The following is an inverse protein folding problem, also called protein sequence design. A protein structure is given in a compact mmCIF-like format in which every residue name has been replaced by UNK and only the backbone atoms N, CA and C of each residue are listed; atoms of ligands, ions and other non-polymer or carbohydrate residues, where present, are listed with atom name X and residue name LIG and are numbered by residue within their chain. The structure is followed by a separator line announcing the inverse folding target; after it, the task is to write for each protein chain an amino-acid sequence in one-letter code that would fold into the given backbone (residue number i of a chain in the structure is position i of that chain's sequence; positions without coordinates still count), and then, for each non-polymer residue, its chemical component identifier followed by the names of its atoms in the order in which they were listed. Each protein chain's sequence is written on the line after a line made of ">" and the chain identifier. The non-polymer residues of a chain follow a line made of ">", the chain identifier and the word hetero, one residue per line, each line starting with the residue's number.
data_IF_430714921143
#
_entry.id   IF_430714921143
#
_cell.length_a   1.000
_cell.length_b   1.000
_cell.length_c   1.000
_cell.angle_alpha   90.00
_cell.angle_beta   90.00
_cell.angle_gamma   90.00
#
_symmetry.space_group_name_H-M   'P 1'
#
loop_
_entity.id
_entity.type
_entity.pdbx_description
1 polymer ?
#
# COMPACT_ATOMS: atom_id res chain seq x y z
N UNK A 1 10.41 -2.58 -4.47
CA UNK A 1 9.18 -3.71 -3.57
C UNK A 1 8.44 -3.25 -2.56
N UNK A 2 9.50 -2.00 -1.28
CA UNK A 2 8.67 -2.88 -0.03
C UNK A 2 7.73 -1.80 0.09
N UNK A 3 7.36 -0.79 -0.50
CA UNK A 3 6.46 0.11 -0.08
C UNK A 3 5.34 -0.16 -0.69
N UNK A 4 5.16 -1.26 -1.74
CA UNK A 4 4.18 -1.86 -2.54
C UNK A 4 3.64 -2.55 -1.55
N UNK A 5 4.40 -3.66 -0.65
CA UNK A 5 3.85 -4.55 0.34
C UNK A 5 3.05 -4.21 1.26
N UNK A 6 4.20 -2.34 1.85
CA UNK A 6 3.49 -1.90 2.47
C UNK A 6 1.96 -1.34 2.76
N UNK A 7 1.66 -0.66 1.28
CA UNK A 7 0.22 -0.27 0.80
C UNK A 7 -0.81 -1.21 1.18
N UNK A 8 -0.77 -2.11 0.98
CA UNK A 8 -2.11 -3.32 1.58
C UNK A 8 -2.22 -3.90 2.57
N UNK A 9 -0.83 -4.26 3.33
CA UNK A 9 -0.73 -4.90 4.58
C UNK A 9 -0.33 -3.77 6.04
N UNK A 10 -0.13 -3.04 5.81
CA UNK A 10 0.29 -2.00 7.01
C UNK A 10 1.83 -2.52 7.49
N UNK A 11 2.76 -3.22 6.49
CA UNK A 11 4.14 -3.08 6.57
C UNK A 11 5.10 -3.62 6.18
N UNK A 12 6.01 -3.86 5.38
CA UNK A 12 7.39 -4.34 4.80
C UNK A 12 8.39 -5.24 5.20
N UNK A 13 7.71 -6.22 6.42
CA UNK A 13 8.82 -7.19 6.76
C UNK A 13 10.44 -6.95 7.02
N UNK A 14 10.70 -6.21 6.87
CA UNK A 14 12.18 -5.66 6.83
C UNK A 14 12.72 -5.67 5.16
N UNK A 15 12.06 -5.89 4.19
CA UNK A 15 12.17 -6.38 2.68
C UNK A 15 12.89 -5.14 2.26
N UNK A 16 14.09 -5.34 1.63
CA UNK A 16 15.65 -4.59 1.39
C UNK A 16 16.13 -5.07 0.45
N UNK A 17 15.49 -5.66 -0.87
CA UNK A 17 15.58 -6.36 -1.92
C UNK A 17 14.71 -6.31 -3.09
N UNK A 18 14.57 -6.89 -3.95
CA UNK A 18 13.68 -6.82 -5.21
C UNK A 18 13.61 -7.95 -5.88
N UNK A 19 14.22 -9.37 -5.60
CA UNK A 19 13.95 -10.79 -5.20
C UNK A 19 12.40 -10.92 -5.48
N UNK A 20 11.97 -12.19 -6.27
CA UNK A 20 11.21 -12.75 -6.03
C UNK A 20 10.76 -13.63 -4.41
N UNK A 21 9.51 -12.89 -3.88
CA UNK A 21 9.35 -12.67 -2.59
C UNK A 21 7.55 -13.14 -2.64
N UNK A 22 7.28 -14.14 -2.16
CA UNK A 22 5.80 -14.36 -1.51
C UNK A 22 5.72 -14.71 0.30
N UNK A 23 4.43 -13.85 0.07
CA UNK A 23 4.51 -13.92 2.31
C UNK A 23 3.47 -14.76 2.03
N UNK A 24 3.40 -15.11 3.23
CA UNK A 24 2.69 -16.45 3.59
C UNK A 24 1.23 -16.23 4.07
N UNK A 25 0.00 -17.01 3.34
CA UNK A 25 -1.37 -16.78 3.25
C UNK A 25 -2.07 -16.41 4.91
N UNK A 26 -1.08 -16.67 6.02
CA UNK A 26 -1.58 -16.06 7.21
C UNK A 26 -1.17 -14.33 7.50
N UNK A 27 -0.94 -13.72 6.86
CA UNK A 27 -0.32 -12.50 6.59
C UNK A 27 -1.22 -12.07 6.11
N UNK A 28 -2.42 -11.20 6.34
CA UNK A 28 -3.66 -10.65 6.25
C UNK A 28 -3.41 -9.24 5.61
N UNK A 29 -4.55 -8.97 4.53
CA UNK A 29 -4.11 -7.82 3.69
C UNK A 29 -4.88 -7.05 3.54
N UNK A 30 -5.76 -5.63 3.36
CA UNK A 30 -6.62 -5.16 2.89
C UNK A 30 -8.09 -5.92 2.04
N UNK A 31 -7.12 -6.45 1.27
CA UNK A 31 -8.07 -7.47 0.27
C UNK A 31 -9.20 -8.31 1.66
N UNK A 32 -8.66 -8.90 2.63
CA UNK A 32 -9.03 -9.50 3.55
C UNK A 32 -10.47 -8.46 4.37
N UNK A 33 -10.08 -7.77 4.50
CA UNK A 33 -10.84 -6.57 4.81
C UNK A 33 -11.93 -6.66 4.21
N UNK A 34 -11.76 -6.11 3.05
CA UNK A 34 -12.71 -5.31 1.98
C UNK A 34 -13.50 -6.55 1.61
N UNK A 35 -13.43 -8.26 1.74
CA UNK A 35 -14.31 -8.89 1.32
C UNK A 35 -14.82 -9.61 2.48
N UNK A 36 -14.53 -9.16 3.49
CA UNK A 36 -15.30 -9.28 4.91
C UNK A 36 -16.82 -7.97 5.04
N UNK A 37 -16.43 -7.21 4.39
CA UNK A 37 -17.63 -6.31 4.28
C UNK A 37 -18.30 -6.55 2.82
N UNK A 38 -18.03 -7.74 1.90
CA UNK A 38 -18.36 -7.50 0.27
C UNK A 38 -18.07 -6.36 -0.05
N UNK A 39 -17.17 -5.64 -0.01
CA UNK A 39 -16.69 -4.69 -1.30
C UNK A 39 -15.45 -5.18 -2.05
N UNK A 40 -16.19 -4.89 -3.38
CA UNK A 40 -15.64 -5.60 -4.59
C UNK A 40 -14.36 -4.79 -4.91
N UNK A 41 -12.80 -5.49 -5.17
CA UNK A 41 -11.88 -5.37 -4.70
C UNK A 41 -10.94 -5.57 -6.71
N UNK A 42 -9.81 -4.57 -7.54
CA UNK A 42 -9.57 -5.66 -8.01
C UNK A 42 -7.88 -4.62 -8.77
N UNK A 43 -7.13 -5.53 -8.73
CA UNK A 43 -5.83 -4.76 -9.37
C UNK A 43 -5.83 -4.50 -10.65
N UNK A 44 -5.22 -3.44 -11.30
CA UNK A 44 -4.99 -3.41 -12.95
C UNK A 44 -3.66 -2.91 -13.19
N UNK A 45 -2.71 -3.73 -14.01
CA UNK A 45 -1.23 -3.31 -14.14
C UNK A 45 -1.30 -3.60 -15.78
N UNK A 46 -0.56 -2.21 -15.68
CA UNK A 46 -0.13 -2.25 -17.28
C UNK A 46 0.87 -3.11 -17.92
N UNK A 47 0.37 -3.66 -19.10
CA UNK A 47 1.32 -4.50 -19.99
C UNK A 47 1.96 -5.99 -18.94
N UNK A 48 0.89 -5.99 -17.83
CA UNK A 48 0.75 -7.86 -17.07
C UNK A 48 -0.08 -8.86 -18.55
N UNK A 49 0.79 -9.61 -18.59
CA UNK A 49 0.33 -10.58 -20.04
C UNK A 49 -0.67 -11.27 -19.51
N UNK A 50 -1.25 -11.61 -19.11
CA UNK A 50 -2.73 -12.09 -18.93
C UNK A 50 -2.96 -11.81 -17.09
N UNK A 51 -4.32 -11.90 -16.74
CA UNK A 51 -5.34 -12.07 -15.68
C UNK A 51 -4.49 -13.07 -14.59
N UNK A 52 -3.98 -12.65 -13.42
CA UNK A 52 -3.23 -13.24 -12.62
C UNK A 52 -1.61 -13.93 -13.21
N UNK A 53 -1.29 -13.18 -13.65
CA UNK A 53 0.38 -13.44 -14.00
C UNK A 53 0.99 -13.77 -12.98
N UNK A 54 1.65 -14.70 -12.55
CA UNK A 54 2.76 -14.30 -10.97
C UNK A 54 4.47 -14.73 -11.47
N UNK A 55 4.45 -14.39 -12.71
CA UNK A 55 6.03 -14.53 -13.09
C UNK A 55 6.95 -13.21 -12.60
N UNK A 56 8.39 -13.36 -12.69
CA UNK A 56 8.99 -12.54 -12.03
C UNK A 56 8.93 -10.81 -12.70
N UNK A 57 8.71 -10.89 -14.29
CA UNK A 57 8.71 -9.60 -14.98
C UNK A 57 8.20 -10.73 -16.52
N UNK A 58 8.05 -9.35 -17.01
CA UNK A 58 7.32 -9.76 -18.87
C UNK A 58 7.67 -8.17 -19.39
N UNK A 59 8.74 -8.85 -20.12
CA UNK A 59 9.25 -7.90 -21.24
C UNK A 59 8.50 -7.41 -22.34
N UNK A 60 8.56 -5.80 -23.14
CA UNK A 60 8.56 -5.24 -24.37
C UNK A 60 8.96 -6.61 -25.21
N UNK A 61 8.24 -7.12 -25.81
CA UNK A 61 8.49 -8.51 -27.26
C UNK A 61 9.35 -7.73 -28.17
N UNK A 62 8.93 -6.50 -28.43
CA UNK A 62 9.64 -5.31 -29.21
C UNK A 62 11.24 -5.01 -28.72
N UNK A 63 11.19 -4.15 -27.51
CA UNK A 63 12.81 -3.69 -27.36
C UNK A 63 13.05 -4.07 -26.31
N UNK A 64 12.92 -5.63 -26.05
CA UNK A 64 13.30 -6.14 -24.42
C UNK A 64 13.12 -5.35 -23.32
N UNK A 65 12.77 -4.01 -23.20
CA UNK A 65 12.83 -2.71 -22.30
C UNK A 65 11.68 -3.92 -21.20
N UNK A 66 12.15 -3.42 -19.71
CA UNK A 66 11.41 -3.99 -19.09
C UNK A 66 9.84 -2.87 -19.07
N UNK A 67 8.48 -4.27 -19.24
CA UNK A 67 7.16 -3.29 -18.97
C UNK A 67 6.65 -3.75 -17.50
N UNK A 68 6.20 -5.08 -17.17
CA UNK A 68 5.62 -5.59 -16.24
C UNK A 68 6.63 -6.05 -14.88
N UNK A 69 6.61 -5.78 -13.74
CA UNK A 69 7.27 -6.21 -13.19
C UNK A 69 6.53 -6.97 -11.76
N UNK A 70 6.50 -8.31 -11.25
CA UNK A 70 5.99 -8.30 -10.37
C UNK A 70 5.75 -7.84 -8.64
N UNK A 71 7.09 -7.30 -8.51
CA UNK A 71 7.36 -6.28 -7.11
C UNK A 71 6.80 -5.41 -7.00
N UNK A 72 6.14 -4.31 -8.25
CA UNK A 72 5.17 -3.70 -8.30
C UNK A 72 3.37 -3.83 -8.27
N UNK A 73 3.20 -5.10 -8.20
CA UNK A 73 2.00 -5.65 -8.20
C UNK A 73 2.14 -6.00 -6.05
N UNK A 74 0.86 -5.47 -5.36
CA UNK A 74 1.16 -5.43 -4.17
C UNK A 74 0.26 -7.15 -3.94
N UNK A 75 -0.90 -7.14 -4.35
CA UNK A 75 -1.63 -8.52 -4.45
C UNK A 75 -0.69 -9.81 -4.89
N UNK A 76 -0.65 -10.10 -5.92
CA UNK A 76 0.39 -11.27 -5.98
C UNK A 76 1.17 -11.32 -5.20
N UNK A 77 2.28 -10.98 -4.37
CA UNK A 77 3.07 -10.58 -3.17
C UNK A 77 2.62 -11.45 -2.26
N UNK A 78 1.28 -11.72 -2.06
CA UNK A 78 0.63 -12.35 -1.01
C UNK A 78 0.46 -14.24 -0.95
N UNK A 79 0.61 -14.71 -0.64
CA UNK A 79 0.04 -16.46 -0.92
C UNK A 79 -1.73 -16.57 -0.98
N UNK A 80 -1.92 -15.62 0.28
CA UNK A 80 -3.56 -15.16 0.13
C UNK A 80 -4.47 -15.09 -1.28
N UNK A 81 -3.98 -14.23 -1.58
CA UNK A 81 -4.07 -14.08 -3.01
C UNK A 81 -3.71 -14.78 -4.22
N UNK A 82 -2.42 -14.85 -4.24
CA UNK A 82 -1.68 -15.83 -5.37
C UNK A 82 -2.01 -16.88 -5.49
N UNK A 83 -2.45 -18.08 -4.20
CA UNK A 83 -2.81 -19.14 -4.47
C UNK A 83 -4.39 -19.46 -4.67
N UNK A 84 -5.02 -18.35 -4.81
CA UNK A 84 -6.49 -18.49 -4.57
C UNK A 84 -7.13 -17.97 -5.56
N UNK A 85 -7.64 -18.94 -6.72
CA UNK A 85 -7.85 -18.57 -7.85
C UNK A 85 -8.83 -17.49 -8.35
N UNK A 86 -9.87 -17.53 -7.30
CA UNK A 86 -10.98 -16.45 -7.44
C UNK A 86 -10.42 -14.82 -6.88
N UNK A 87 -9.49 -14.78 -6.17
CA UNK A 87 -8.51 -13.66 -6.01
C UNK A 87 -7.73 -13.22 -6.94
N UNK A 88 -6.92 -14.24 -6.96
CA UNK A 88 -6.04 -14.33 -8.55
C UNK A 88 -6.60 -13.53 -9.80
N UNK A 89 -7.79 -14.14 -10.01
CA UNK A 89 -8.42 -13.74 -10.89
C UNK A 89 -8.90 -11.91 -11.10
N UNK A 90 -8.86 -11.36 -10.06
CA UNK A 90 -8.86 -10.03 -9.49
C UNK A 90 -7.60 -9.05 -9.81
N UNK A 91 -6.67 -9.85 -9.98
CA UNK A 91 -5.48 -9.07 -10.79
C UNK A 91 -5.48 -9.40 -12.43
N UNK A 92 -5.59 -7.98 -13.03
CA UNK A 92 -5.86 -8.06 -14.37
C UNK A 92 -4.85 -7.08 -15.40
N UNK A 93 -4.81 -7.10 -16.37
CA UNK A 93 -4.14 -6.21 -17.34
C UNK A 93 -4.94 -5.08 -17.27
N UNK A 94 -4.37 -3.85 -17.72
CA UNK A 94 -4.84 -3.21 -17.09
C UNK A 94 -5.49 -2.47 -18.87
N UNK A 95 -5.67 -3.24 -19.97
CA UNK A 95 -6.55 -2.94 -20.87
C UNK A 95 -7.94 -3.50 -20.29
N UNK A 96 -8.15 -4.39 -20.02
CA UNK A 96 -9.53 -5.00 -19.00
C UNK A 96 -10.34 -3.96 -18.10
N UNK A 97 -9.82 -3.26 -17.56
CA UNK A 97 -9.75 -1.78 -16.74
C UNK A 97 -10.80 -1.35 -17.61
N UNK A 98 -10.64 -0.80 -19.08
CA UNK A 98 -11.23 -0.27 -20.11
C UNK A 98 -12.79 -1.11 -20.44
N UNK A 99 -13.04 -2.23 -20.37
CA UNK A 99 -13.89 -3.18 -20.43
C UNK A 99 -14.66 -3.61 -18.98
N UNK A 100 -13.93 -3.42 -18.10
CA UNK A 100 -15.13 -3.18 -16.65
C UNK A 100 -15.39 -2.15 -17.17
N UNK A 101 -14.82 -0.41 -17.17
CA UNK A 101 -15.66 0.77 -17.23
C UNK A 101 -16.65 0.41 -18.39
N UNK A 102 -16.59 0.13 -19.19
CA UNK A 102 -17.44 0.18 -20.30
C UNK A 102 -18.70 -0.80 -20.06
N UNK A 103 -18.42 -2.10 -19.23
CA UNK A 103 -19.51 -2.68 -18.47
C UNK A 103 -20.56 -2.15 -17.12
N UNK A 104 -19.78 -1.08 -17.13
CA UNK A 104 -20.34 -0.82 -15.70
C UNK A 104 -19.86 -1.61 -14.46
N UNK A 105 -18.62 -2.18 -14.59
CA UNK A 105 -18.05 -3.45 -13.69
C UNK A 105 -17.14 -3.14 -12.96
N UNK A 106 -16.47 -1.85 -12.66
CA UNK A 106 -15.63 -1.45 -12.14
C UNK A 106 -15.71 -2.12 -10.32
N UNK A 107 -14.81 -2.17 -10.02
CA UNK A 107 -14.52 -2.66 -8.37
C UNK A 107 -14.58 -1.28 -7.73
N UNK A 108 -14.89 -1.38 -6.40
CA UNK A 108 -15.37 -0.20 -5.20
C UNK A 108 -13.58 -0.12 -4.98
N UNK A 109 -12.69 -0.72 -4.67
CA UNK A 109 -11.26 -0.67 -4.59
C UNK A 109 -10.69 -0.75 -5.92
N UNK A 110 -9.58 -0.05 -6.25
CA UNK A 110 -8.66 -0.28 -7.32
C UNK A 110 -7.36 -0.53 -7.06
N UNK A 111 -6.29 -0.81 -7.72
CA UNK A 111 -5.11 -0.55 -7.23
C UNK A 111 -4.58 -1.09 -9.01
N UNK A 112 -3.85 0.31 -9.51
CA UNK A 112 -3.50 0.73 -10.26
C UNK A 112 -2.14 0.83 -10.73
N UNK A 113 -1.67 0.00 -11.27
CA UNK A 113 0.00 0.58 -11.14
C UNK A 113 0.51 0.12 -12.63
N UNK A 114 1.08 1.34 -13.26
CA UNK A 114 1.58 1.21 -14.41
C UNK A 114 3.11 0.54 -14.84
N UNK A 115 3.24 0.57 -16.28
CA UNK A 115 4.20 -0.24 -16.00
C UNK A 115 6.02 0.40 -16.48
N UNK A 116 7.20 -0.42 -16.09
CA UNK A 116 8.64 0.40 -15.28
C UNK A 116 8.61 1.56 -16.40
N UNK A 117 8.37 1.93 -17.62
CA UNK A 117 8.28 3.03 -18.65
C UNK A 117 7.02 3.81 -17.84
N UNK A 118 6.44 3.74 -17.91
CA UNK A 118 4.98 4.63 -17.70
C UNK A 118 5.20 5.31 -16.29
N UNK A 119 5.51 4.12 -15.49
CA UNK A 119 5.72 4.68 -13.91
C UNK A 119 7.27 5.75 -13.53
N UNK A 120 7.56 5.72 -14.72
CA UNK A 120 8.90 6.78 -14.54
C UNK A 120 10.15 6.31 -13.82
N UNK A 121 10.49 5.24 -13.66
CA UNK A 121 11.42 4.37 -13.04
C UNK A 121 12.46 3.95 -13.90
N UNK A 122 12.34 3.27 -15.31
CA UNK A 122 13.05 3.62 -16.13
C UNK A 122 12.85 4.39 -17.47
N UNK A 123 12.16 5.68 -17.01
CA UNK A 123 12.02 6.92 -18.06
C UNK A 123 12.45 8.39 -16.87
N UNK A 124 11.67 9.00 -16.69
CA UNK A 124 11.37 10.32 -15.94
C UNK A 124 9.77 10.71 -15.74
N UNK A 125 10.18 11.80 -14.31
CA UNK A 125 8.57 12.05 -14.12
C UNK A 125 7.61 12.42 -15.24
N UNK A 126 8.56 13.56 -15.98
CA UNK A 126 8.04 13.90 -17.19
C UNK A 126 6.75 12.67 -18.26
N UNK A 127 7.67 11.92 -17.93
CA UNK A 127 6.85 10.84 -18.89
C UNK A 127 5.90 10.46 -17.60
N UNK A 128 5.91 9.79 -16.75
CA UNK A 128 5.07 9.53 -15.89
C UNK A 128 3.75 10.40 -15.57
N UNK A 129 4.00 11.76 -15.11
CA UNK A 129 3.07 13.00 -15.17
C UNK A 129 2.66 12.93 -16.47
N UNK A 130 2.69 12.89 -18.02
CA UNK A 130 2.31 12.74 -19.40
C UNK A 130 0.86 11.41 -19.42
N UNK A 131 1.91 10.64 -18.80
CA UNK A 131 0.87 9.06 -19.19
C UNK A 131 -0.14 9.18 -17.62
N UNK A 132 0.13 9.87 -16.63
CA UNK A 132 -1.41 9.85 -15.33
C UNK A 132 -1.92 10.84 -15.95
N UNK A 133 -1.53 11.81 -16.23
CA UNK A 133 -2.56 12.73 -17.16
C UNK A 133 -3.27 12.25 -18.22
N UNK A 134 -3.15 11.93 -19.35
CA UNK A 134 -3.49 10.73 -20.05
C UNK A 134 -4.86 9.88 -19.71
N UNK A 135 -4.32 8.73 -18.80
CA UNK A 135 -5.02 7.99 -18.21
C UNK A 135 -6.12 8.61 -17.29
N UNK A 136 -5.54 9.94 -16.64
CA UNK A 136 -6.68 10.25 -15.75
C UNK A 136 -7.93 11.12 -16.38
N UNK A 137 -7.11 12.05 -17.21
CA UNK A 137 -7.95 13.38 -17.84
C UNK A 137 -9.67 12.86 -18.21
N UNK A 138 -9.80 11.65 -18.86
CA UNK A 138 -10.77 11.45 -19.52
C UNK A 138 -11.70 10.53 -18.27
N UNK A 139 -11.41 9.81 -17.51
CA UNK A 139 -11.63 9.07 -16.63
C UNK A 139 -12.60 10.35 -15.47
N UNK A 140 -11.77 11.18 -15.02
CA UNK A 140 -12.08 12.17 -14.68
C UNK A 140 -13.45 13.42 -14.98
N UNK A 141 -13.86 12.94 -16.22
CA UNK A 141 -14.93 13.53 -17.18
C UNK A 141 -16.13 12.62 -17.28
N UNK A 142 -15.40 11.19 -16.79
CA UNK A 142 -16.44 10.16 -17.27
C UNK A 142 -17.36 9.63 -16.33
N UNK A 143 -19.09 9.86 -16.47
CA UNK A 143 -19.44 9.91 -15.28
C UNK A 143 -19.83 8.28 -14.58
N UNK A 144 -19.31 7.66 -15.49
CA UNK A 144 -19.07 5.75 -15.05
C UNK A 144 -18.16 5.65 -14.10
N UNK A 145 -16.91 6.43 -14.19
CA UNK A 145 -16.17 6.06 -13.49
C UNK A 145 -15.92 7.66 -12.09
N UNK A 146 -16.60 8.93 -12.39
CA UNK A 146 -17.15 9.73 -11.66
C UNK A 146 -18.52 9.59 -10.28
N UNK A 147 -18.38 8.60 -9.51
CA UNK A 147 -19.70 8.54 -8.81
C UNK A 147 -19.25 8.59 -7.13
N UNK A 148 -19.08 9.21 -6.43
CA UNK A 148 -18.04 9.85 -5.51
C UNK A 148 -16.96 8.88 -5.33
N UNK A 149 -16.18 8.38 -6.11
CA UNK A 149 -14.82 8.46 -6.37
C UNK A 149 -13.40 9.19 -6.06
N UNK A 150 -13.35 8.81 -5.26
CA UNK A 150 -11.69 9.38 -4.67
C UNK A 150 -10.66 8.60 -5.46
N UNK A 151 -9.71 9.40 -6.17
CA UNK A 151 -8.61 8.79 -6.68
C UNK A 151 -7.36 9.28 -5.96
N UNK A 152 -6.23 8.57 -5.90
CA UNK A 152 -5.04 9.02 -4.67
C UNK A 152 -4.08 8.46 -5.98
N UNK A 153 -3.01 9.75 -6.75
CA UNK A 153 -2.33 10.02 -7.71
C UNK A 153 -0.86 9.95 -6.47
N UNK A 154 -0.60 8.26 -6.48
CA UNK A 154 1.03 8.87 -5.81
C UNK A 154 2.38 7.95 -5.99
N UNK A 155 3.17 8.06 -5.96
CA UNK A 155 4.19 7.28 -5.93
C UNK A 155 4.83 6.00 -4.81
N UNK A 156 5.79 5.00 -4.93
CA UNK A 156 5.62 4.57 -3.64
C UNK A 156 7.62 4.57 -3.01
N UNK A 157 8.18 5.12 -3.94
CA UNK A 157 9.48 5.61 -3.34
C UNK A 157 9.80 7.29 -4.16
N UNK A 158 10.67 8.09 -3.70
CA UNK A 158 11.65 8.54 -4.27
C UNK A 158 13.45 7.68 -4.66
N UNK A 159 13.91 8.74 -5.96
CA UNK A 159 14.68 7.89 -6.32
C UNK A 159 16.05 7.99 -5.83
N UNK A 160 16.04 9.03 -5.10
CA UNK A 160 17.20 9.49 -4.35
C UNK A 160 17.56 8.85 -3.09
N UNK A 161 18.21 7.94 -3.04
CA UNK A 161 18.36 7.32 -1.44
C UNK A 161 18.92 7.97 -0.63
N UNK A 162 19.63 8.99 -1.08
CA UNK A 162 20.59 10.33 0.24
C UNK A 162 19.26 11.19 0.56
N UNK A 163 18.37 11.05 0.19
CA UNK A 163 17.14 12.36 0.50
C UNK A 163 16.03 11.39 1.01
N UNK A 164 15.92 11.94 2.52
CA UNK A 164 14.21 11.47 2.78
C UNK A 164 13.28 10.82 1.83
N UNK A 165 12.98 9.62 2.12
CA UNK A 165 11.93 9.79 1.52
C UNK A 165 10.28 10.03 1.51
N UNK A 166 10.17 11.22 0.50
CA UNK A 166 9.27 12.33 0.67
C UNK A 166 8.71 11.91 -1.07
N UNK A 167 7.46 11.57 -1.35
CA UNK A 167 6.57 11.66 -2.30
C UNK A 167 5.82 12.26 -2.33
N UNK A 168 5.09 12.89 -3.90
CA UNK A 168 4.20 13.23 -3.54
C UNK A 168 2.51 12.45 -3.76
N UNK A 169 1.39 12.91 -2.98
CA UNK A 169 -0.02 12.41 -3.21
C UNK A 169 -0.78 13.63 -3.51
N UNK A 170 -1.57 13.03 -4.68
CA UNK A 170 -2.22 13.86 -5.35
C UNK A 170 -3.85 13.14 -4.72
N UNK A 171 -4.76 14.14 -4.40
CA UNK A 171 -6.16 13.09 -4.57
C UNK A 171 -7.28 14.16 -5.37
N UNK A 172 -7.36 13.29 -5.91
CA UNK A 172 -8.65 13.66 -7.26
C UNK A 172 -10.20 13.09 -7.23
N UNK A 173 -10.93 13.43 -8.12
CA UNK A 173 -12.29 12.80 -8.32
C UNK A 173 -13.36 13.57 -7.20
N UNK A 174 -14.56 13.39 -7.77
CA UNK A 174 -16.00 14.18 -7.33
C UNK A 174 -15.61 13.76 -5.91
N UNK A 175 -15.42 13.11 -5.00
CA UNK A 175 -15.49 12.57 -3.53
C UNK A 175 -14.99 13.60 -2.96
N UNK A 176 -13.92 14.78 -3.77
CA UNK A 176 -13.13 15.62 -2.93
C UNK A 176 -14.16 16.63 -3.12
N UNK A 177 -13.87 17.13 -1.91
CA UNK A 177 -15.06 18.66 -1.57
C UNK A 177 -14.46 19.58 -2.52
N UNK A 178 -15.54 20.34 -3.08
CA UNK A 178 -15.20 21.35 -3.98
C UNK A 178 -14.20 22.76 -3.46
N UNK A 179 -14.29 22.98 -1.75
CA UNK A 179 -13.59 24.05 -1.43
C UNK A 179 -12.25 23.87 -1.08
N UNK A 180 -11.84 22.09 -1.27
CA UNK A 180 -10.19 21.99 -1.23
C UNK A 180 -9.94 21.24 -2.43
N UNK A 181 -9.99 22.15 -3.94
CA UNK A 181 -10.20 21.75 -4.67
C UNK A 181 -8.89 23.02 -5.31
N UNK A 182 -7.45 22.73 -5.46
CA UNK A 182 -6.49 23.52 -5.60
C UNK A 182 -5.77 23.67 -4.54
N UNK A 183 -6.19 23.08 -3.24
CA UNK A 183 -5.57 23.16 -2.15
C UNK A 183 -4.87 21.93 -1.53
N UNK A 184 -3.83 21.99 -0.46
CA UNK A 184 -3.02 21.22 0.38
C UNK A 184 -3.18 20.84 1.65
N UNK A 185 -2.85 20.01 2.04
CA UNK A 185 -2.58 19.56 3.35
C UNK A 185 -1.16 19.15 3.92
N UNK A 186 -0.86 19.40 5.10
CA UNK A 186 0.40 19.20 5.93
C UNK A 186 0.58 18.09 7.25
N UNK A 187 -0.49 17.95 6.77
CA UNK A 187 -0.76 16.41 8.14
C UNK A 187 0.16 15.39 7.54
N UNK A 188 0.79 14.58 8.36
CA UNK A 188 2.02 13.48 8.21
C UNK A 188 0.93 12.47 7.42
N UNK A 189 1.28 11.70 6.30
CA UNK A 189 0.58 10.96 5.93
C UNK A 189 1.84 9.63 5.22
N UNK A 190 0.98 8.49 5.04
CA UNK A 190 2.13 7.31 5.15
C UNK A 190 1.26 6.26 3.70
N UNK A 191 1.87 5.18 3.66
CA UNK A 191 1.13 4.45 2.39
C UNK A 191 0.17 3.98 3.57
N UNK A 192 0.33 3.58 4.27
CA UNK A 192 -0.40 3.40 5.46
C UNK A 192 -1.70 4.08 5.76
N UNK A 193 -2.10 5.40 5.55
CA UNK A 193 -2.48 6.03 5.53
C UNK A 193 -3.74 6.22 4.51
N UNK A 194 -3.82 5.37 3.59
CA UNK A 194 -4.15 4.62 2.21
C UNK A 194 -5.22 3.79 2.55
N UNK A 195 -4.51 2.50 3.42
CA UNK A 195 -5.34 1.64 4.22
C UNK A 195 -6.52 2.29 5.22
N UNK A 196 -5.91 3.06 6.03
CA UNK A 196 -6.85 3.83 7.18
C UNK A 196 -7.83 4.28 6.64
N UNK A 197 -7.55 4.69 5.57
CA UNK A 197 -8.53 6.14 4.89
C UNK A 197 -9.59 4.83 4.37
N UNK A 198 -9.21 3.93 3.66
CA UNK A 198 -10.24 2.68 2.98
C UNK A 198 -10.93 2.22 4.45
N UNK A 199 -10.12 1.96 5.41
CA UNK A 199 -10.61 1.48 6.55
C UNK A 199 -12.00 2.21 7.31
N UNK A 200 -11.81 3.05 7.31
CA UNK A 200 -12.68 4.87 7.65
C UNK A 200 -13.87 4.93 6.65
N UNK A 201 -13.52 4.74 5.35
CA UNK A 201 -14.58 4.87 4.34
C UNK A 201 -15.90 3.84 3.91
N UNK A 202 -15.00 2.50 4.52
CA UNK A 202 -16.32 1.34 4.56
C UNK A 202 -16.61 1.01 5.67
N UNK A 203 -16.43 1.65 6.90
CA UNK A 203 -16.19 0.91 8.53
C UNK A 203 -15.82 -0.26 8.23
N UNK A 204 -14.46 -0.44 7.72
CA UNK A 204 -13.90 -2.21 7.80
C UNK A 204 -12.80 -1.99 9.25
N UNK A 205 -12.58 -3.49 9.74
CA UNK A 205 -11.70 -3.81 10.91
C UNK A 205 -10.24 -3.30 10.40
N UNK A 206 -9.60 -3.33 11.27
CA UNK A 206 -8.09 -3.23 11.10
C UNK A 206 -6.95 -4.47 10.92
N UNK A 207 -6.12 -4.55 10.63
CA UNK A 207 -4.79 -5.43 10.32
C UNK A 207 -3.51 -5.69 11.38
N UNK A 208 -4.44 -4.37 12.46
CA UNK A 208 -3.41 -4.52 13.57
C UNK A 208 -1.94 -4.28 13.76
N UNK A 209 -1.74 -3.66 12.53
CA UNK A 209 -0.52 -3.17 12.29
C UNK A 209 -0.35 -1.83 12.09
N UNK A 210 0.70 -0.93 11.10
CA UNK A 210 0.91 0.35 11.29
C UNK A 210 -0.16 0.65 10.85
N UNK A 211 -1.43 0.62 10.32
CA UNK A 211 -2.65 0.64 9.56
C UNK A 211 -3.87 1.43 11.38
N UNK A 212 -3.14 0.49 11.81
CA UNK A 212 -4.09 1.32 12.85
C UNK A 212 -3.22 2.53 13.57
N UNK A 213 -2.68 3.04 13.56
CA UNK A 213 -2.40 4.48 14.13
C UNK A 213 -2.38 5.34 13.21
N UNK A 214 -2.31 5.23 11.75
CA UNK A 214 -1.95 5.77 10.63
C UNK A 214 -3.28 6.81 10.37
N UNK A 215 -2.67 8.01 10.03
CA UNK A 215 -3.86 9.11 10.05
C UNK A 215 -4.72 8.78 8.66
N UNK A 216 -6.40 8.81 8.64
CA UNK A 216 -6.96 9.13 8.03
C UNK A 216 -7.10 10.04 6.92
N UNK A 217 -6.81 10.65 5.56
CA UNK A 217 -6.59 11.95 4.85
C UNK A 217 -8.10 12.89 5.64
N UNK A 218 -7.58 14.22 6.02
CA UNK A 218 -8.08 15.20 6.60
C UNK A 218 -9.86 15.04 6.38
N UNK A 219 -10.16 15.00 5.00
CA UNK A 219 -11.73 15.58 4.70
C UNK A 219 -12.43 13.84 5.05
N UNK A 220 -11.91 13.13 4.91
CA UNK A 220 -12.74 11.70 4.89
C UNK A 220 -12.59 11.45 6.45
N UNK A 221 -11.77 11.89 7.40
CA UNK A 221 -11.47 11.89 8.96
C UNK A 221 -12.75 12.59 9.52
N UNK A 222 -12.69 13.81 8.45
CA UNK A 222 -14.10 14.70 9.14
C UNK A 222 -15.49 14.37 8.81
N UNK A 223 -15.76 13.40 7.96
CA UNK A 223 -16.61 12.86 7.68
C UNK A 223 -16.92 11.37 8.38
N UNK A 224 -16.11 10.45 8.65
CA UNK A 224 -15.93 9.32 9.76
C UNK A 224 -15.57 9.73 10.89
N UNK A 225 -15.09 10.86 11.80
CA UNK A 225 -15.27 10.97 13.11
C UNK A 225 -13.80 10.72 13.90
N UNK A 226 -12.57 10.47 12.29
CA UNK A 226 -11.65 10.00 12.65
C UNK A 226 -10.67 11.21 13.15
N UNK A 227 -9.78 11.25 13.71
CA UNK A 227 -8.67 12.18 14.95
C UNK A 227 -7.62 12.13 13.42
N UNK A 228 -7.27 13.03 13.18
CA UNK A 228 -5.79 13.26 12.30
C UNK A 228 -4.99 14.13 13.69
N UNK A 229 -3.97 13.35 13.78
CA UNK A 229 -2.77 13.60 14.00
C UNK A 229 -1.45 14.26 13.92
N UNK A 230 -0.95 14.61 14.62
CA UNK A 230 0.35 15.54 14.05
C UNK A 230 1.67 14.55 14.67
N UNK A 231 2.55 14.90 14.13
CA UNK A 231 3.76 13.75 14.68
C UNK A 231 4.46 14.10 15.89
N UNK A 232 4.50 13.93 16.53
CA UNK A 232 4.74 14.21 18.11
C UNK A 232 6.08 13.14 18.50
N UNK A 233 6.57 12.00 18.00
CA UNK A 233 7.59 11.21 18.41
C UNK A 233 9.02 11.27 18.88
N UNK A 234 9.73 10.92 19.56
CA UNK A 234 10.90 11.42 20.27
C UNK A 234 11.92 11.56 19.08
N UNK A 235 12.29 11.39 17.70
CA UNK A 235 12.66 11.46 16.38
C UNK A 235 11.79 12.40 15.99
N UNK A 236 12.67 13.72 15.79
CA UNK A 236 11.52 15.01 14.67
C UNK A 236 11.58 14.18 13.49
N UNK A 237 10.24 14.57 13.13
CA UNK A 237 9.68 13.92 11.49
C UNK A 237 11.50 13.96 10.43
N UNK A 238 11.92 15.60 10.73
CA UNK A 238 13.23 15.76 9.58
C UNK A 238 14.35 14.73 9.74
N UNK A 239 14.27 13.80 10.74
CA UNK A 239 15.30 12.93 11.16
C UNK A 239 14.90 12.17 10.83
N UNK A 240 13.78 11.34 10.35
CA UNK A 240 12.64 9.84 10.14
C UNK A 240 13.59 9.92 8.59
N UNK A 241 14.12 8.33 8.47
CA UNK A 241 14.29 8.32 6.91
C UNK A 241 14.30 7.02 6.31
N UNK A 242 12.90 6.48 5.85
CA UNK A 242 12.05 5.49 5.17
C UNK A 242 13.18 5.09 4.02
N UNK A 243 13.66 5.48 3.57
CA UNK A 243 15.02 5.03 2.26
C UNK A 243 15.41 3.44 2.83
N UNK A 244 15.41 3.54 4.04
CA UNK A 244 16.72 1.74 4.49
C UNK A 244 15.41 1.23 5.46
N UNK A 245 15.26 -0.05 5.16
CA UNK A 245 14.28 -0.94 6.20
C UNK A 245 15.16 -1.43 7.30
N UNK A 246 14.40 -1.93 8.56
CA UNK A 246 14.45 -2.33 9.37
C UNK A 246 14.99 -3.79 9.34
N UNK A 247 15.41 -4.53 10.41
CA UNK A 247 15.55 -6.11 10.29
C UNK A 247 14.05 -6.56 10.29
N UNK A 248 13.93 -7.70 9.85
CA UNK A 248 12.80 -8.38 9.33
C UNK A 248 12.95 -9.77 9.01
N UNK A 249 11.76 -10.49 8.96
CA UNK A 249 12.15 -12.28 8.13
C UNK A 249 12.18 -11.92 6.30
N UNK A 250 11.92 -11.01 5.92
CA UNK A 250 12.23 -10.96 4.76
C UNK A 250 13.76 -9.85 3.82
N UNK A 251 14.32 -9.57 5.06
CA UNK A 251 15.51 -8.66 4.76
C UNK A 251 16.56 -10.18 4.43
N UNK A 252 17.57 -9.69 3.33
CA UNK A 252 18.27 -10.44 2.77
C UNK A 252 19.76 -10.66 3.94
N UNK A 253 20.13 -9.68 4.89
CA UNK A 253 21.13 -9.70 5.88
C UNK A 253 20.82 -9.55 7.59
N UNK A 254 19.51 -9.25 7.47
CA UNK A 254 19.32 -9.02 9.34
C UNK A 254 17.81 -9.70 9.32
N UNK A 255 17.66 -11.30 8.81
CA UNK A 255 16.42 -11.89 8.80
C UNK A 255 16.38 -13.02 10.29
N UNK A 256 17.26 -12.50 11.08
CA UNK A 256 16.78 -13.01 12.55
C UNK A 256 15.65 -12.70 13.32
N UNK A 257 15.02 -12.17 12.63
CA UNK A 257 13.83 -11.35 13.54
C UNK A 257 12.32 -11.90 12.77
N UNK A 258 11.83 -12.57 13.50
CA UNK A 258 10.57 -13.61 12.94
C UNK A 258 9.42 -12.66 12.49
N UNK A 259 8.32 -13.06 11.47
CA UNK A 259 7.33 -12.32 11.56
C UNK A 259 6.73 -11.49 12.65
N UNK A 260 6.57 -10.55 11.86
CA UNK A 260 5.73 -9.42 13.23
C UNK A 260 4.29 -10.07 13.59
N UNK A 261 4.45 -9.90 14.94
CA UNK A 261 2.88 -10.06 15.01
C UNK A 261 2.00 -9.64 14.70
N UNK A 262 0.43 -9.00 14.73
CA UNK A 262 -0.22 -8.34 14.59
C UNK A 262 -0.82 -7.57 16.00
N UNK A 263 -0.80 -6.93 16.72
CA UNK A 263 -1.56 -6.65 17.71
C UNK A 263 -3.06 -6.50 17.88
N UNK A 264 -3.44 -7.60 17.53
CA UNK A 264 -4.64 -8.11 17.80
C UNK A 264 -5.96 -7.48 19.01
N UNK A 265 -5.20 -7.06 20.42
CA UNK A 265 -6.26 -6.58 20.53
C UNK A 265 -6.36 -4.88 20.64
N UNK A 266 -5.71 -4.27 19.86
CA UNK A 266 -5.94 -2.55 19.18
C UNK A 266 -7.10 -2.38 18.92
N UNK A 267 -7.26 -1.22 19.87
CA UNK A 267 -8.92 -0.25 19.24
C UNK A 267 -8.21 1.09 18.83
N UNK A 268 -8.76 1.33 17.74
CA UNK A 268 -8.50 3.14 17.29
C UNK A 268 -9.22 3.64 16.57
N UNK A 269 -10.07 4.60 17.01
CA UNK A 269 -11.10 5.31 16.03
C UNK A 269 -12.13 4.45 16.26
N UNK A 270 -12.70 3.48 17.08
CA UNK A 270 -13.75 2.91 16.99
C UNK A 270 -13.46 1.75 16.15
N UNK A 271 -12.50 1.57 15.57
CA UNK A 271 -11.94 0.30 15.09
C UNK A 271 -11.21 -1.08 16.05
N UNK A 272 -11.98 -1.86 15.93
CA UNK A 272 -10.98 -3.31 16.19
C UNK A 272 -10.25 -3.58 15.34
N UNK A 273 -9.26 -4.74 15.38
CA UNK A 273 -8.35 -5.71 14.59
C UNK A 273 -9.37 -6.35 14.25
N UNK A 274 -9.60 -6.73 12.59
CA UNK A 274 -10.43 -8.36 11.90
C UNK A 274 -10.14 -9.55 12.68
N UNK A 275 -11.49 -10.13 12.47
CA UNK A 275 -11.29 -11.14 13.04
C UNK A 275 -10.23 -12.80 12.41
N UNK A 276 -10.39 -12.42 11.09
CA UNK A 276 -9.25 -13.38 10.58
C UNK A 276 -7.58 -13.06 11.15
N UNK A 277 -7.20 -11.90 11.46
CA UNK A 277 -6.08 -11.33 12.13
C UNK A 277 -6.01 -12.48 13.77
N UNK A 278 -7.17 -12.13 14.21
CA UNK A 278 -7.22 -12.53 15.74
C UNK A 278 -7.57 -13.81 15.90
N UNK A 279 -8.05 -14.74 14.72
CA UNK A 279 -7.69 -15.81 14.73
C UNK A 279 -6.60 -16.76 14.42
N UNK A 280 -5.84 -15.63 13.80
CA UNK A 280 -4.62 -16.40 13.61
C UNK A 280 -3.30 -15.94 14.36
N UNK A 281 -3.21 -14.86 15.06
CA UNK A 281 -2.72 -14.02 16.21
C UNK A 281 -2.43 -13.85 17.40
N UNK A 282 -3.94 -14.38 17.85
CA UNK A 282 -3.97 -13.86 19.05
C UNK A 282 -3.59 -14.83 20.43
N UNK A 283 -2.84 -16.11 20.45
CA UNK A 283 -2.55 -16.48 21.42
C UNK A 283 -0.94 -15.90 21.12
N UNK A 284 -0.30 -15.18 20.37
CA UNK A 284 1.15 -14.77 20.26
C UNK A 284 1.28 -13.33 20.40
N UNK A 285 -0.27 -12.54 20.78
CA UNK A 285 -0.53 -11.08 20.83
C UNK A 285 0.85 -10.40 21.75
N UNK A 286 1.03 -11.21 22.64
CA UNK A 286 2.04 -10.72 24.10
C UNK A 286 3.57 -10.22 23.47
N UNK A 287 3.70 -10.65 22.33
CA UNK A 287 4.61 -10.47 21.74
C UNK A 287 4.48 -9.30 20.49
N UNK A 288 3.77 -8.94 20.47
CA UNK A 288 3.63 -7.99 18.99
C UNK A 288 4.14 -6.40 19.51
N UNK A 289 4.63 -6.31 18.51
CA UNK A 289 5.08 -4.47 18.37
C UNK A 289 4.68 -3.17 17.94
N UNK A 290 3.34 -3.49 17.28
CA UNK A 290 2.52 -3.11 16.62
C UNK A 290 1.96 -1.86 17.84
N UNK A 291 1.19 -0.89 17.58
CA UNK A 291 0.74 0.76 18.30
C UNK A 291 -0.57 1.17 17.88
N UNK A 292 -0.93 2.17 18.45
CA UNK A 292 -2.29 2.90 18.06
C UNK A 292 -1.21 4.35 17.61
N UNK A 293 0.43 4.21 17.58
CA UNK A 293 0.92 5.64 17.33
C UNK A 293 1.04 5.94 16.14
N UNK A 294 1.11 7.80 15.92
CA UNK A 294 1.34 7.58 14.52
C UNK A 294 2.58 7.22 13.77
N UNK A 295 3.85 7.73 15.11
CA UNK A 295 5.23 7.15 14.81
C UNK A 295 5.38 6.13 14.23
N UNK A 296 5.91 5.57 13.10
CA UNK A 296 6.06 4.50 12.84
C UNK A 296 7.78 4.54 12.45
N UNK A 297 8.45 3.05 12.86
CA UNK A 297 9.66 3.00 12.92
C UNK A 297 10.20 2.89 11.66
N UNK A 298 12.12 3.39 11.32
CA UNK A 298 12.34 3.21 10.01
C UNK A 298 13.28 2.44 10.24
N UNK A 299 14.51 2.49 9.07
CA UNK A 299 15.81 1.05 9.52
C UNK A 299 17.00 2.07 10.24
N UNK A 300 17.05 3.24 10.33
CA UNK A 300 17.80 3.54 11.50
C UNK A 300 17.27 4.14 12.71
N UNK A 301 15.83 3.81 12.92
CA UNK A 301 15.16 3.95 14.06
C UNK A 301 14.18 3.28 14.38
N UNK A 302 15.06 1.96 14.38
CA UNK A 302 13.92 0.49 14.84
C UNK A 302 13.40 0.55 15.95
N UNK A 303 12.02 0.30 16.47
CA UNK A 303 11.58 -0.57 17.28
C UNK A 303 12.66 -1.35 17.76
N UNK A 304 12.80 -1.82 19.63
CA UNK A 304 13.54 -2.90 20.10
C UNK A 304 13.30 -4.36 19.04
N UNK A 305 12.08 -4.59 19.01
CA UNK A 305 11.69 -5.98 18.05
C UNK A 305 12.45 -5.84 16.76
N UNK A 306 12.32 -5.02 16.15
CA UNK A 306 13.31 -4.98 14.54
C UNK A 306 14.66 -4.21 14.66
N UNK A 307 15.47 -5.17 16.06
CA UNK A 307 16.68 -5.09 15.94
C UNK A 307 17.66 -6.06 15.81
N UNK A 308 17.28 -6.79 15.64
CA UNK A 308 17.88 -8.56 16.05
C UNK A 308 18.25 -8.60 14.52
N UNK A 309 20.09 -8.87 14.44
CA UNK A 309 21.17 -8.93 14.95
C UNK A 309 22.36 -7.75 14.34
N UNK A 310 22.59 -7.57 16.10
CA UNK A 310 24.03 -6.89 16.58
C UNK A 310 25.25 -8.48 16.06
N UNK A 311 25.47 -9.01 15.67
CA UNK A 311 26.87 -9.90 15.77
C UNK A 311 27.83 -9.48 13.99
N UNK A 312 28.19 -8.45 14.03
CA UNK A 312 29.81 -8.44 12.95
C UNK A 312 30.77 -7.46 13.73
N UNK A 313 31.32 -7.85 14.52
CA UNK A 313 32.79 -7.05 14.89
C UNK A 313 33.27 -6.87 13.50
N UNK A 314 33.47 -6.38 13.63
CA UNK A 314 34.21 -5.71 12.15
C UNK A 314 35.78 -5.61 12.95
#
# INVERSE_FOLDING_TARGET
>A
MPNYAAAISGDYYGINHDDMTAIPSNVSTVVDLLEAKKISWGAYQEDMPYTGFQGFDYRNQKTGANDYVRKHNPPVLYDSVAEQTSRLNQIKNLTLFYEDLKADALPQWMFITPNMTSDGHDTTVTVAGTWSKNFLDPLLNDKKFMKNTLVILTFDENHTYTQQNRIVGILLGDAVPKKLVGTTDSNFYNHYSEIATVQANWGLDTLGRWDVGANVFDFVAKKTGDDVRHWSGKTPLSQMYWNVSYAGKLNTKNTSVPWPIPATKLKHNGREVADVVKKTWAALEKDSAYTTALEVPDGLHPEPEFTRAQKTKW
#
